data_IF_645406469959
#
_entry.id   IF_645406469959
#
_cell.length_a   1.000
_cell.length_b   1.000
_cell.length_c   1.000
_cell.angle_alpha   90.00
_cell.angle_beta   90.00
_cell.angle_gamma   90.00
#
_symmetry.space_group_name_H-M   'P 1'
#
loop_
_entity.id
_entity.type
_entity.pdbx_description
1 polymer ?
#
# COMPACT_ATOMS: atom_id res chain seq x y z
N UNK A 1 34.07 5.08 -27.15
CA UNK A 1 32.79 4.81 -27.49
C UNK A 1 31.87 3.69 -26.05
N UNK A 2 32.93 2.65 -26.01
CA UNK A 2 33.05 1.70 -25.21
C UNK A 2 32.96 2.14 -23.40
N UNK A 3 34.15 3.46 -23.29
CA UNK A 3 34.28 4.02 -21.89
C UNK A 3 32.66 5.03 -21.23
N UNK A 4 32.28 5.64 -22.64
CA UNK A 4 31.48 6.48 -22.77
C UNK A 4 30.36 5.57 -22.28
N UNK A 5 29.91 5.19 -22.57
CA UNK A 5 28.60 3.93 -22.38
C UNK A 5 28.46 3.30 -20.63
N UNK A 6 30.11 2.91 -20.79
CA UNK A 6 30.32 2.63 -18.77
C UNK A 6 30.12 3.49 -17.96
N UNK A 7 30.85 4.81 -18.27
CA UNK A 7 30.63 6.31 -17.42
C UNK A 7 29.01 6.25 -17.17
N UNK A 8 28.54 6.43 -18.56
CA UNK A 8 26.75 6.37 -18.10
C UNK A 8 25.98 5.85 -17.67
N UNK A 9 26.41 4.49 -18.02
CA UNK A 9 26.02 3.17 -16.59
C UNK A 9 26.09 3.46 -15.22
N UNK A 10 27.39 3.79 -14.95
CA UNK A 10 28.05 4.30 -13.93
C UNK A 10 27.09 5.33 -12.99
N UNK A 11 26.92 6.20 -13.86
CA UNK A 11 26.21 7.46 -13.30
C UNK A 11 24.59 7.21 -13.09
N UNK A 12 24.38 6.34 -14.36
CA UNK A 12 22.49 6.11 -14.03
C UNK A 12 22.51 5.35 -13.18
N UNK A 13 23.13 4.11 -12.57
CA UNK A 13 23.21 3.00 -11.12
C UNK A 13 23.47 3.84 -9.83
N UNK A 14 24.18 5.38 -9.91
CA UNK A 14 24.48 6.06 -8.86
C UNK A 14 23.46 6.14 -8.56
N UNK A 15 22.22 7.21 -9.74
CA UNK A 15 21.29 7.91 -9.75
C UNK A 15 20.08 7.32 -9.21
N UNK A 16 20.13 5.70 -9.75
CA UNK A 16 19.25 4.85 -8.80
C UNK A 16 19.30 4.96 -7.73
N UNK A 17 20.75 4.37 -7.01
CA UNK A 17 20.76 4.07 -5.49
C UNK A 17 20.50 5.56 -4.71
N UNK A 18 20.60 6.82 -5.24
CA UNK A 18 20.12 7.80 -4.77
C UNK A 18 19.12 8.17 -4.51
N UNK A 19 17.90 7.77 -5.48
CA UNK A 19 16.70 7.99 -5.60
C UNK A 19 15.99 6.59 -4.63
N UNK A 20 16.66 5.69 -4.81
CA UNK A 20 16.29 4.96 -3.83
C UNK A 20 16.19 5.14 -2.23
N UNK A 21 17.52 5.30 -2.08
CA UNK A 21 18.09 5.62 -0.53
C UNK A 21 17.10 6.93 -0.50
N UNK A 22 16.55 7.70 -1.05
CA UNK A 22 15.93 8.69 -0.88
C UNK A 22 14.48 8.35 -0.45
N UNK A 23 13.94 7.50 -1.61
CA UNK A 23 12.74 7.26 -1.22
C UNK A 23 12.41 5.80 -0.03
N UNK A 24 13.48 5.44 0.16
CA UNK A 24 13.20 4.53 1.21
C UNK A 24 13.45 5.50 3.04
N UNK A 25 14.24 6.34 2.92
CA UNK A 25 13.91 7.63 3.86
C UNK A 25 13.08 8.39 4.05
N UNK A 26 11.97 8.88 3.23
CA UNK A 26 10.49 9.51 2.92
C UNK A 26 9.58 8.27 3.41
N UNK A 27 9.87 7.04 2.86
CA UNK A 27 8.86 5.98 3.51
C UNK A 27 8.76 5.62 5.04
N UNK A 28 10.29 5.72 5.72
CA UNK A 28 10.63 5.98 7.05
C UNK A 28 9.82 6.90 7.71
N UNK A 29 10.35 7.99 7.15
CA UNK A 29 9.30 9.05 7.55
C UNK A 29 7.90 9.24 8.03
N UNK A 30 7.05 9.04 6.85
CA UNK A 30 5.92 8.79 6.55
C UNK A 30 5.26 7.59 7.31
N UNK A 31 5.86 6.40 7.47
CA UNK A 31 5.71 5.15 8.35
C UNK A 31 5.47 5.79 9.99
N UNK A 32 6.49 6.53 9.99
CA UNK A 32 6.76 6.91 11.69
C UNK A 32 5.59 8.14 12.06
N UNK A 33 5.29 9.04 11.20
CA UNK A 33 3.86 10.03 11.30
C UNK A 33 2.84 9.10 11.56
N UNK A 34 3.12 7.85 10.64
CA UNK A 34 1.07 7.28 10.73
C UNK A 34 1.12 6.56 12.01
N UNK A 35 2.03 5.73 12.04
CA UNK A 35 2.67 5.01 13.90
C UNK A 35 2.33 6.34 14.80
N UNK A 36 2.78 7.26 14.70
CA UNK A 36 2.94 8.42 15.61
C UNK A 36 1.08 8.45 15.83
N UNK A 37 0.04 8.72 14.98
CA UNK A 37 -1.00 9.22 14.45
C UNK A 37 -2.01 8.48 14.44
N UNK A 38 -1.78 7.24 14.48
CA UNK A 38 -2.37 5.74 14.91
C UNK A 38 -2.50 5.70 16.86
N UNK A 39 -1.09 6.11 17.20
CA UNK A 39 -1.05 5.97 18.85
C UNK A 39 -1.68 7.88 19.57
N UNK A 40 -1.70 8.34 19.05
CA UNK A 40 -2.78 9.39 18.79
C UNK A 40 -4.11 9.25 18.89
N UNK A 41 -4.96 8.86 17.71
CA UNK A 41 -6.08 8.31 17.43
C UNK A 41 -6.08 7.20 18.53
N UNK A 42 -5.43 5.94 19.30
CA UNK A 42 -5.98 5.32 20.11
C UNK A 42 -5.53 6.03 21.42
N UNK A 43 -5.14 7.07 21.85
CA UNK A 43 -4.89 7.72 23.50
C UNK A 43 -6.39 8.42 23.35
N UNK A 44 -6.77 9.45 22.30
CA UNK A 44 -7.99 10.01 22.36
C UNK A 44 -9.54 8.84 22.59
N UNK A 45 -9.10 7.29 22.25
CA UNK A 45 -9.87 6.34 22.66
C UNK A 45 -10.52 5.59 24.17
N UNK A 46 -8.98 6.24 24.57
CA UNK A 46 -8.83 5.43 26.20
C UNK A 46 -9.10 6.63 26.78
N UNK A 47 -9.64 7.83 26.22
CA UNK A 47 -9.96 9.15 27.61
C UNK A 47 -11.40 9.27 27.54
N UNK A 48 -12.02 8.99 26.58
CA UNK A 48 -13.53 8.76 26.68
C UNK A 48 -14.04 7.80 27.69
N UNK A 49 -13.66 7.53 28.33
CA UNK A 49 -14.61 6.17 29.27
C UNK A 49 -14.75 6.70 31.03
N UNK A 50 -15.73 6.67 31.20
CA UNK A 50 -16.54 6.74 31.87
C UNK A 50 -17.16 8.25 33.37
N UNK A 51 -17.93 8.52 33.22
CA UNK A 51 -18.65 8.63 34.58
C UNK A 51 -20.34 8.69 34.69
N UNK A 52 -20.28 7.92 35.32
CA UNK A 52 -21.81 6.99 34.92
C UNK A 52 -22.13 6.13 36.09
N UNK A 53 -21.31 5.82 37.27
CA UNK A 53 -23.21 5.83 38.36
C UNK A 53 -23.67 4.46 38.28
N UNK A 54 -23.52 3.50 39.45
CA UNK A 54 -23.69 3.05 40.73
C UNK A 54 -24.88 1.58 40.76
N UNK A 55 -24.37 1.20 41.46
CA UNK A 55 -24.93 0.17 43.03
C UNK A 55 -25.91 -1.39 42.37
N UNK A 56 -25.09 -2.18 42.89
CA UNK A 56 -25.72 -2.71 44.23
C UNK A 56 -26.11 -4.32 43.36
N UNK A 57 -25.08 -5.42 44.57
CA UNK A 57 -25.46 -6.23 45.06
C UNK A 57 -24.54 -7.87 44.96
N UNK A 58 -23.86 -8.14 45.88
CA UNK A 58 -23.79 -9.39 46.22
C UNK A 58 -23.19 -10.90 45.88
N UNK A 59 -22.53 -11.48 46.31
CA UNK A 59 -21.80 -12.38 46.74
C UNK A 59 -22.54 -13.74 46.18
N UNK A 60 -21.45 -14.79 45.65
CA UNK A 60 -21.31 -16.22 45.82
C UNK A 60 -20.28 -16.50 45.39
N UNK A 61 -19.07 -16.77 46.12
CA UNK A 61 -17.75 -17.26 45.96
C UNK A 61 -18.02 -18.84 45.63
N UNK A 62 -16.87 -19.12 44.80
CA UNK A 62 -16.56 -20.49 44.69
C UNK A 62 -15.39 -20.61 43.99
N UNK A 63 -14.37 -20.94 44.48
CA UNK A 63 -12.96 -21.51 44.42
C UNK A 63 -12.68 -22.47 42.77
N UNK A 64 -11.76 -21.63 42.01
CA UNK A 64 -11.61 -23.11 40.08
C UNK A 64 -10.71 -21.70 40.09
N UNK A 65 -9.46 -22.59 40.11
CA UNK A 65 -7.71 -22.51 39.84
C UNK A 65 -7.62 -21.75 38.11
N UNK A 66 -6.99 -21.08 38.28
CA UNK A 66 -6.23 -20.03 37.38
C UNK A 66 -5.55 -21.17 36.36
N UNK A 67 -6.18 -20.92 34.92
CA UNK A 67 -5.47 -21.45 33.81
C UNK A 67 -5.67 -19.59 33.32
N UNK A 68 -4.38 -19.57 33.16
CA UNK A 68 -4.15 -18.27 32.67
C UNK A 68 -4.52 -18.43 31.18
N UNK A 69 -5.13 -18.08 30.44
CA UNK A 69 -5.19 -17.66 28.81
C UNK A 69 -5.94 -16.83 28.87
N UNK A 70 -5.45 -15.36 28.39
CA UNK A 70 -5.23 -14.39 27.76
C UNK A 70 -6.40 -14.21 27.00
N UNK A 71 -7.59 -14.65 27.02
CA UNK A 71 -8.35 -14.30 26.04
C UNK A 71 -8.50 -12.88 25.80
N UNK A 72 -7.75 -11.90 24.79
CA UNK A 72 -7.74 -10.61 24.23
C UNK A 72 -8.86 -10.62 23.47
N UNK A 73 -10.15 -10.41 23.70
CA UNK A 73 -11.20 -10.03 22.83
C UNK A 73 -10.64 -8.85 21.94
N UNK A 74 -10.25 -9.05 20.65
CA UNK A 74 -9.95 -8.20 19.94
C UNK A 74 -10.71 -8.47 18.39
N UNK A 75 -12.05 -9.16 18.95
CA UNK A 75 -12.39 -9.92 17.52
C UNK A 75 -12.58 -8.92 16.16
N UNK A 76 -13.08 -7.94 16.16
CA UNK A 76 -12.35 -6.82 15.27
C UNK A 76 -11.30 -6.54 14.25
N UNK A 77 -10.28 -6.84 14.83
CA UNK A 77 -8.85 -6.53 14.46
C UNK A 77 -8.33 -7.13 13.91
N UNK A 78 -8.28 -8.72 14.12
CA UNK A 78 -7.57 -9.60 13.83
C UNK A 78 -7.69 -10.13 12.13
N UNK A 79 -9.12 -9.80 11.29
CA UNK A 79 -8.59 -9.93 10.38
C UNK A 79 -7.92 -8.95 9.40
N UNK A 80 -8.40 -7.68 9.77
CA UNK A 80 -7.55 -6.64 9.06
C UNK A 80 -6.29 -6.78 9.65
N UNK A 81 -5.56 -6.96 10.86
CA UNK A 81 -3.43 -6.90 10.64
C UNK A 81 -3.50 -8.34 10.06
N UNK A 82 -4.15 -9.40 10.12
CA UNK A 82 -3.72 -10.46 9.24
C UNK A 82 -3.69 -10.16 7.66
N UNK A 83 -4.60 -9.77 7.26
CA UNK A 83 -4.61 -9.48 6.02
C UNK A 83 -3.32 -8.35 5.86
N UNK A 84 -3.00 -7.03 6.44
CA UNK A 84 -2.11 -5.84 6.35
C UNK A 84 -0.94 -6.77 6.72
N UNK A 85 -0.73 -7.68 7.25
CA UNK A 85 0.54 -8.17 7.85
C UNK A 85 0.94 -8.98 6.22
N UNK A 86 0.21 -9.83 6.08
CA UNK A 86 0.54 -10.46 4.38
C UNK A 86 0.67 -9.88 3.35
N UNK A 87 -0.01 -8.82 3.27
CA UNK A 87 -0.19 -8.09 1.78
C UNK A 87 0.85 -6.90 1.89
N UNK A 88 1.36 -6.47 3.06
CA UNK A 88 2.47 -5.75 3.30
C UNK A 88 3.92 -6.34 2.63
N UNK A 89 4.09 -7.71 3.58
CA UNK A 89 5.24 -8.33 3.35
C UNK A 89 5.36 -8.86 1.66
N UNK A 90 4.32 -9.13 1.48
CA UNK A 90 3.92 -9.85 -0.46
C UNK A 90 4.57 -8.64 -1.29
N UNK A 91 3.41 -7.43 -0.89
CA UNK A 91 4.07 -6.54 -2.08
C UNK A 91 5.37 -6.13 -1.79
N UNK A 92 5.97 -5.82 -0.12
CA UNK A 92 7.23 -5.37 -0.47
C UNK A 92 8.31 -6.41 -1.13
N UNK A 93 8.40 -7.35 -0.90
CA UNK A 93 8.91 -8.10 -1.31
C UNK A 93 9.48 -8.40 -2.99
N UNK A 94 8.23 -7.87 -3.67
CA UNK A 94 7.66 -7.46 -5.13
C UNK A 94 8.46 -6.38 -5.31
N UNK A 95 7.72 -5.67 -4.39
CA UNK A 95 8.95 -3.71 -4.91
C UNK A 95 10.54 -3.79 -4.27
N UNK A 96 11.20 -4.78 -3.74
CA UNK A 96 12.06 -4.62 -3.41
C UNK A 96 13.51 -4.35 -4.29
N UNK A 97 14.29 -3.28 -4.16
CA UNK A 97 14.98 -2.85 -5.47
C UNK A 97 14.44 -2.02 -6.20
N UNK A 98 13.18 -1.42 -6.00
CA UNK A 98 12.73 -0.04 -6.81
C UNK A 98 12.46 1.09 -5.90
N UNK A 99 12.06 2.08 -6.46
CA UNK A 99 11.61 3.09 -6.11
C UNK A 99 10.63 3.41 -5.26
N UNK A 100 9.75 2.11 -5.20
CA UNK A 100 8.58 1.95 -4.68
C UNK A 100 8.51 0.90 -3.28
N UNK A 101 10.25 0.51 -3.03
CA UNK A 101 10.42 -0.51 -2.20
C UNK A 101 9.98 -0.11 -0.31
N UNK A 102 9.53 -0.51 -0.03
CA UNK A 102 8.53 -0.84 1.30
C UNK A 102 7.47 0.32 1.27
N UNK A 103 6.59 0.03 0.08
CA UNK A 103 5.31 0.81 -0.17
C UNK A 103 4.01 -0.34 0.22
N UNK A 104 4.49 -1.61 1.03
CA UNK A 104 3.38 -2.57 0.73
C UNK A 104 2.68 -2.31 1.60
N UNK A 105 2.77 -1.72 2.91
CA UNK A 105 1.73 -1.18 3.68
C UNK A 105 1.01 -0.38 3.35
N UNK A 106 1.18 0.71 2.47
CA UNK A 106 0.10 1.75 2.09
C UNK A 106 -0.71 0.88 0.75
N UNK A 107 -0.08 0.20 -0.20
CA UNK A 107 -1.05 -0.61 -1.08
C UNK A 107 -2.05 -1.39 -0.34
N UNK A 108 -1.64 -2.26 0.95
CA UNK A 108 -2.62 -2.75 1.60
C UNK A 108 -3.35 -2.58 2.63
N UNK A 109 -3.24 -1.57 3.19
CA UNK A 109 -4.34 -0.16 3.88
C UNK A 109 -5.41 -0.06 2.54
N UNK A 110 -4.69 0.76 1.67
CA UNK A 110 -5.86 1.18 -0.21
C UNK A 110 -6.30 -0.05 -0.42
N UNK A 111 -5.76 -1.08 -0.38
CA UNK A 111 -7.02 -2.16 -1.07
C UNK A 111 -8.19 -2.33 0.22
N UNK A 112 -7.72 -2.93 1.38
CA UNK A 112 -8.62 -2.86 2.41
C UNK A 112 -9.46 -2.21 2.42
N UNK A 113 -9.35 -0.74 2.62
CA UNK A 113 -10.44 0.30 2.84
C UNK A 113 -11.39 0.74 1.37
N UNK A 114 -10.77 -0.31 0.47
CA UNK A 114 -11.65 0.06 -0.94
C UNK A 114 -12.11 -1.51 -1.52
N UNK A 115 -11.71 -2.51 -0.98
CA UNK A 115 -12.00 -3.74 -1.53
C UNK A 115 -11.54 -3.86 -2.89
N UNK A 116 -10.59 -3.42 -3.08
CA UNK A 116 -9.96 -3.45 -4.89
C UNK A 116 -8.28 -5.23 -4.10
N UNK A 117 -8.53 -5.90 -5.02
CA UNK A 117 -7.41 -6.75 -5.13
C UNK A 117 -5.49 -6.02 -4.60
N UNK A 118 -5.17 -6.30 -3.64
CA UNK A 118 -4.21 -5.91 -3.29
C UNK A 118 -2.55 -5.75 -4.15
N UNK A 119 -2.92 -7.03 -5.32
CA UNK A 119 -1.91 -7.00 -5.89
C UNK A 119 -2.09 -6.39 -7.46
N UNK A 120 -3.41 -5.36 -7.81
CA UNK A 120 -3.68 -5.00 -9.43
C UNK A 120 -2.85 -3.57 -9.21
N UNK A 121 -3.12 -2.92 -8.15
CA UNK A 121 -2.24 -1.25 -8.56
C UNK A 121 -0.64 -1.81 -8.28
N UNK A 122 0.02 -2.16 -7.80
CA UNK A 122 0.97 -2.51 -7.53
C UNK A 122 1.71 -3.23 -9.09
N UNK A 123 1.02 -4.07 -9.46
CA UNK A 123 1.27 -5.24 -11.32
C UNK A 123 1.21 -4.47 -11.85
N UNK A 124 -0.18 -3.13 -12.15
CA UNK A 124 0.28 -1.74 -13.25
C UNK A 124 1.40 -0.89 -12.94
N UNK A 125 1.82 -0.55 -11.59
CA UNK A 125 3.04 0.11 -11.69
C UNK A 125 4.11 -0.49 -12.21
N UNK A 126 4.24 -1.60 -11.92
CA UNK A 126 5.02 -2.79 -12.81
C UNK A 126 5.37 -2.22 -14.33
N UNK A 127 4.17 -2.61 -14.89
CA UNK A 127 4.12 -2.67 -16.82
C UNK A 127 3.91 -1.26 -16.65
N UNK A 128 3.62 0.08 -16.14
CA UNK A 128 3.93 1.42 -16.71
C UNK A 128 4.72 2.12 -16.58
N UNK A 129 6.25 1.45 -15.57
CA UNK A 129 7.13 2.82 -14.69
C UNK A 129 8.59 1.40 -14.16
N UNK A 130 7.96 0.81 -14.74
CA UNK A 130 8.67 -0.30 -13.92
C UNK A 130 9.08 -0.23 -12.36
N UNK A 131 7.76 -0.03 -11.70
CA UNK A 131 7.87 -0.41 -9.97
C UNK A 131 8.54 1.52 -9.82
N UNK A 132 8.35 2.36 -10.27
CA UNK A 132 8.40 3.59 -10.43
C UNK A 132 9.29 4.33 -10.82
N UNK A 133 10.48 3.29 -11.72
CA UNK A 133 11.80 3.91 -12.22
C UNK A 133 11.81 4.95 -13.18
N UNK A 134 10.61 4.79 -14.32
CA UNK A 134 10.56 5.67 -15.21
C UNK A 134 8.79 6.51 -15.10
N UNK A 135 8.55 7.45 -13.80
CA UNK A 135 7.45 7.88 -13.66
C UNK A 135 7.51 9.37 -14.94
N UNK A 136 6.65 9.75 -15.34
CA UNK A 136 5.95 10.69 -16.41
C UNK A 136 5.96 12.07 -14.90
N UNK A 137 5.12 11.31 -13.95
CA UNK A 137 5.31 12.52 -13.06
C UNK A 137 5.91 12.62 -11.43
N UNK A 138 5.70 13.17 -10.67
CA UNK A 138 6.24 13.03 -9.47
C UNK A 138 5.52 11.54 -8.49
N UNK A 139 6.01 10.69 -8.28
CA UNK A 139 5.33 9.52 -7.53
C UNK A 139 3.89 8.71 -8.37
N UNK A 140 4.06 9.27 -9.84
CA UNK A 140 2.79 8.53 -10.48
C UNK A 140 3.64 7.79 -11.41
N UNK A 141 3.88 6.13 -10.88
CA UNK A 141 3.71 4.60 -11.35
C UNK A 141 3.01 4.35 -12.24
N UNK A 142 2.09 5.09 -12.57
CA UNK A 142 1.28 4.71 -13.32
C UNK A 142 0.68 5.60 -14.82
N UNK A 143 1.48 5.89 -14.96
CA UNK A 143 1.36 7.03 -16.11
C UNK A 143 -0.23 7.81 -16.25
N UNK A 144 -0.34 8.26 -14.78
CA UNK A 144 -2.01 9.16 -15.13
C UNK A 144 -2.06 10.09 -15.47
N UNK A 145 -2.55 10.69 -17.00
CA UNK A 145 -2.77 11.90 -16.58
C UNK A 145 -3.60 12.81 -16.20
N UNK A 146 -3.10 14.17 -16.01
CA UNK A 146 -3.86 15.26 -15.57
C UNK A 146 -4.83 15.54 -16.55
N UNK A 147 -6.40 16.33 -15.42
CA UNK A 147 -7.01 17.00 -16.47
C UNK A 147 -6.55 18.31 -17.36
N UNK A 148 -6.94 18.49 -18.54
CA UNK A 148 -6.40 19.52 -19.18
C UNK A 148 -4.76 19.56 -19.91
N UNK A 149 -4.35 17.93 -19.67
CA UNK A 149 -3.06 17.55 -20.54
C UNK A 149 -2.08 17.53 -19.62
N UNK A 150 -0.76 16.58 -19.91
CA UNK A 150 0.45 16.52 -19.22
C UNK A 150 -0.20 15.52 -17.81
N UNK A 151 0.76 15.19 -17.14
CA UNK A 151 0.83 14.02 -16.35
C UNK A 151 0.38 14.23 -14.55
N UNK A 152 -0.38 13.47 -13.88
CA UNK A 152 -0.31 13.88 -12.49
C UNK A 152 0.87 14.06 -11.48
N UNK A 153 1.06 14.37 -10.79
CA UNK A 153 2.23 14.22 -9.60
C UNK A 153 1.65 14.19 -8.61
N UNK A 154 2.19 13.21 -7.73
CA UNK A 154 1.77 13.75 -6.01
C UNK A 154 2.66 13.56 -5.28
N UNK A 155 1.93 14.36 -3.77
CA UNK A 155 3.55 14.32 -2.74
C UNK A 155 3.94 13.73 -2.06
N UNK A 156 3.76 12.58 -2.46
CA UNK A 156 4.34 10.93 -1.59
C UNK A 156 3.68 9.75 -2.64
N UNK A 157 4.88 9.02 -2.01
CA UNK A 157 4.20 7.63 -2.78
C UNK A 157 2.99 7.05 -2.16
N UNK A 158 3.07 7.48 -0.67
CA UNK A 158 1.43 7.01 -0.33
C UNK A 158 0.33 7.53 -0.92
N UNK A 159 0.22 8.76 -1.29
CA UNK A 159 -0.46 9.54 -2.00
C UNK A 159 -1.11 9.02 -2.96
N UNK A 160 0.18 9.00 -3.98
CA UNK A 160 -0.06 8.25 -5.34
C UNK A 160 -0.65 6.69 -5.28
N UNK A 161 -0.63 6.06 -4.13
CA UNK A 161 -0.51 4.72 -4.01
C UNK A 161 -2.11 4.40 -3.68
N UNK A 162 -2.31 5.37 -2.65
CA UNK A 162 -4.16 5.88 -2.44
C UNK A 162 -4.61 6.30 -2.86
N UNK A 163 -4.53 7.24 -3.79
CA UNK A 163 -5.27 8.05 -4.96
C UNK A 163 -5.51 6.41 -6.27
N UNK A 164 -4.74 6.08 -6.35
CA UNK A 164 -4.47 4.97 -7.11
C UNK A 164 -5.66 3.86 -7.61
N UNK A 165 -5.22 3.57 -5.85
CA UNK A 165 -5.93 2.28 -5.45
C UNK A 165 -7.66 2.67 -5.57
N UNK A 166 -7.99 3.88 -4.90
CA UNK A 166 -9.04 3.91 -4.78
C UNK A 166 -9.75 4.40 -6.30
N UNK A 167 -8.94 4.59 -7.21
CA UNK A 167 -9.76 5.04 -8.49
C UNK A 167 -9.88 3.76 -9.47
N UNK A 168 -8.96 2.79 -9.07
CA UNK A 168 -9.46 1.51 -9.62
C UNK A 168 -10.89 0.99 -9.41
N UNK A 169 -11.08 1.03 -8.27
CA UNK A 169 -12.26 0.53 -7.14
C UNK A 169 -13.52 1.51 -7.36
N UNK A 170 -13.36 2.30 -7.95
CA UNK A 170 -14.08 3.56 -8.06
C UNK A 170 -14.70 2.90 -9.94
N UNK A 171 -13.89 2.80 -10.37
CA UNK A 171 -13.97 3.34 -12.04
C UNK A 171 -13.97 1.80 -12.66
N UNK A 172 -12.57 0.75 -12.52
CA UNK A 172 -12.78 -0.43 -12.86
C UNK A 172 -12.96 -1.66 -11.82
N UNK A 173 -13.56 -1.45 -11.22
CA UNK A 173 -13.91 -2.90 -9.68
C UNK A 173 -12.94 -3.25 -9.21
N UNK A 174 -13.21 -4.69 -8.82
CA UNK A 174 -12.50 -4.84 -7.42
C UNK A 174 -11.04 -5.55 -7.71
N UNK A 175 -10.79 -5.99 -8.78
CA UNK A 175 -10.06 -6.24 -9.75
C UNK A 175 -10.14 -6.48 -11.15
N UNK A 176 -8.59 -7.18 -11.49
CA UNK A 176 -8.61 -7.29 -13.01
C UNK A 176 -9.17 -8.30 -13.84
N UNK A 177 -9.89 -7.52 -14.68
CA UNK A 177 -11.14 -8.25 -15.70
C UNK A 177 -10.83 -7.92 -17.13
N UNK A 178 -11.33 -8.93 -18.05
CA UNK A 178 -10.94 -8.41 -19.58
C UNK A 178 -11.88 -7.06 -19.67
N UNK A 179 -12.80 -6.89 -19.31
CA UNK A 179 -13.54 -5.59 -18.91
C UNK A 179 -13.10 -4.59 -18.88
N UNK A 180 -12.29 -4.69 -17.71
CA UNK A 180 -11.44 -3.74 -16.94
C UNK A 180 -10.26 -3.50 -17.52
N UNK A 181 -9.95 -4.52 -18.37
CA UNK A 181 -8.77 -4.05 -19.12
C UNK A 181 -9.54 -3.20 -20.66
N UNK A 182 -9.80 -3.91 -21.33
CA UNK A 182 -10.97 -2.92 -22.32
C UNK A 182 -10.51 -1.65 -22.46
N UNK A 183 -11.41 -1.35 -20.86
CA UNK A 183 -11.43 0.22 -20.08
C UNK A 183 -10.30 1.34 -20.29
N UNK A 184 -9.31 0.49 -19.48
CA UNK A 184 -7.77 0.78 -19.16
C UNK A 184 -7.10 1.34 -20.32
N UNK A 185 -7.08 0.08 -21.47
CA UNK A 185 -5.69 0.12 -22.34
C UNK A 185 -6.87 0.19 -23.48
N UNK A 186 -7.50 0.37 -23.99
CA UNK A 186 -8.22 -0.06 -25.20
C UNK A 186 -7.85 -0.93 -26.48
N UNK A 187 -6.64 0.00 -27.08
CA UNK A 187 -6.31 -0.69 -28.19
C UNK A 187 -5.25 -1.98 -28.07
N UNK A 188 -4.90 -2.03 -27.01
CA UNK A 188 -3.73 -3.22 -26.81
C UNK A 188 -4.35 -3.50 -25.43
N UNK A 189 -5.51 -3.97 -25.37
CA UNK A 189 -5.97 -4.51 -23.74
C UNK A 189 -6.02 -6.03 -23.53
N UNK A 190 -5.33 -7.06 -24.47
CA UNK A 190 -5.51 -8.49 -24.47
C UNK A 190 -3.79 -8.35 -23.77
N UNK A 191 -2.97 -7.79 -24.60
CA UNK A 191 -1.70 -7.83 -24.18
C UNK A 191 -1.41 -7.09 -22.57
N UNK A 192 -2.06 -5.57 -22.30
CA UNK A 192 -1.75 -5.54 -21.16
C UNK A 192 -2.09 -6.09 -20.17
N UNK A 193 -3.55 -6.67 -20.33
CA UNK A 193 -4.22 -7.52 -19.23
C UNK A 193 -3.79 -8.59 -19.20
N UNK A 194 -2.80 -9.45 -20.13
CA UNK A 194 -1.66 -10.41 -19.76
C UNK A 194 -0.75 -10.73 -18.77
N UNK A 195 -0.09 -8.74 -19.56
CA UNK A 195 1.29 -8.72 -18.71
C UNK A 195 0.89 -7.96 -16.77
N UNK A 196 -0.09 -7.55 -17.22
CA UNK A 196 -0.62 -7.44 -15.35
C UNK A 196 -0.52 -9.20 -14.50
N UNK A 197 -1.67 -9.41 -15.48
CA UNK A 197 -2.28 -10.99 -14.61
C UNK A 197 -1.06 -11.25 -14.43
N UNK A 198 0.36 -11.46 -15.26
CA UNK A 198 1.63 -12.13 -15.21
C UNK A 198 2.25 -11.56 -13.71
N UNK A 199 2.19 -10.16 -13.93
CA UNK A 199 3.01 -9.83 -12.39
C UNK A 199 1.94 -9.67 -10.86
N UNK A 200 0.57 -9.47 -11.19
CA UNK A 200 -0.57 -10.13 -9.98
C UNK A 200 0.17 -11.04 -9.78
N UNK A 201 0.45 -12.45 -10.54
CA UNK A 201 1.02 -13.55 -10.07
C UNK A 201 2.41 -13.56 -9.39
N UNK A 202 2.84 -12.68 -9.54
CA UNK A 202 4.36 -13.19 -8.88
C UNK A 202 4.58 -12.22 -7.38
N UNK A 203 3.18 -11.58 -6.70
CA UNK A 203 2.59 -11.14 -5.67
C UNK A 203 1.88 -11.98 -4.65
#
# INVERSE_FOLDING_TARGET
>A
EQKIAEDALAQAQQLRSEAQAKAEQENAAELAKLEADKAAAAEKLSGEGVSGNNSNSQANNANTTIDTTVNNSNTGNSDYDSFINEWTSRIDNYLAGSPMAGQGYNFAVAAWNTGVDPRWSPAIACIESSKGLYCAGSYNAWGWSARGGGWRSFGSWSEGVSAHVAYLGANYGSTLTPAAAKKYCPPTWQDWYNKVATQMNRI
#
